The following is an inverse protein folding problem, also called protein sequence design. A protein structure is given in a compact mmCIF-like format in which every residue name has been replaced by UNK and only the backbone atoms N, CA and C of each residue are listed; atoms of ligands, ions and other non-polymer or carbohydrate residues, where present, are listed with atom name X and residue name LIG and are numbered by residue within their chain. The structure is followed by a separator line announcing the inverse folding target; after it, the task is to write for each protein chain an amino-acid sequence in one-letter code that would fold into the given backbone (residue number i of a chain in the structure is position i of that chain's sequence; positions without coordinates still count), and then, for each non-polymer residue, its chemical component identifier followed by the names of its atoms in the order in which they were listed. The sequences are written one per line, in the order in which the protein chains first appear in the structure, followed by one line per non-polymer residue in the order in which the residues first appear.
data_IF_571013147761
#
_entry.id   IF_571013147761
#
_cell.length_a   1.000
_cell.length_b   1.000
_cell.length_c   1.000
_cell.angle_alpha   90.00
_cell.angle_beta   90.00
_cell.angle_gamma   90.00
#
_symmetry.space_group_name_H-M   'P 1'
#
loop_
_entity.id
_entity.type
_entity.pdbx_description
1 polymer ?
#
# COMPACT_ATOMS: atom_id res chain seq x y z
N UNK A 1 -70.23 21.36 -24.39
CA UNK A 1 -68.85 21.60 -24.87
C UNK A 1 -67.74 20.87 -23.72
N UNK A 2 -67.21 20.18 -24.49
CA UNK A 2 -66.54 19.45 -23.77
C UNK A 2 -65.17 20.02 -23.85
N UNK A 3 -64.11 20.66 -23.02
CA UNK A 3 -63.03 21.39 -23.06
C UNK A 3 -61.94 20.02 -22.53
N UNK A 4 -60.52 19.57 -23.36
CA UNK A 4 -60.19 18.37 -23.97
C UNK A 4 -58.67 19.15 -22.63
N UNK A 5 -58.77 18.73 -21.76
CA UNK A 5 -57.49 18.82 -21.07
C UNK A 5 -56.26 18.75 -21.47
N UNK A 6 -55.45 19.14 -22.07
CA UNK A 6 -54.12 18.48 -22.52
C UNK A 6 -53.21 18.09 -21.59
N UNK A 7 -52.95 16.34 -21.27
CA UNK A 7 -51.99 16.38 -20.28
C UNK A 7 -50.23 16.62 -20.41
N UNK A 8 -49.69 17.94 -19.55
CA UNK A 8 -48.58 18.51 -19.99
C UNK A 8 -47.79 16.98 -19.00
N UNK A 9 -46.89 16.79 -20.32
CA UNK A 9 -46.02 15.47 -19.75
C UNK A 9 -44.58 16.42 -19.82
N UNK A 10 -44.52 16.86 -18.45
CA UNK A 10 -43.69 17.41 -18.16
C UNK A 10 -41.99 16.50 -18.34
N UNK A 11 -41.51 16.85 -19.59
CA UNK A 11 -40.06 16.27 -19.87
C UNK A 11 -39.11 16.78 -18.84
N UNK A 12 -37.80 16.18 -18.47
CA UNK A 12 -36.76 17.16 -18.33
C UNK A 12 -36.39 18.15 -19.40
N UNK A 13 -36.40 19.11 -18.99
CA UNK A 13 -35.43 20.08 -19.58
C UNK A 13 -34.33 20.18 -19.91
N UNK A 14 -33.45 20.23 -21.18
CA UNK A 14 -32.43 19.67 -21.64
C UNK A 14 -31.09 20.53 -20.70
N UNK A 15 -31.20 21.64 -20.21
CA UNK A 15 -30.46 22.26 -19.32
C UNK A 15 -30.70 21.43 -17.79
N UNK A 16 -31.79 20.61 -17.47
CA UNK A 16 -31.84 20.23 -16.70
C UNK A 16 -30.75 19.06 -16.40
N UNK A 17 -31.30 17.95 -17.72
CA UNK A 17 -30.78 16.93 -17.99
C UNK A 17 -29.00 17.21 -17.90
N UNK A 18 -28.58 18.15 -18.49
CA UNK A 18 -27.23 18.40 -18.60
C UNK A 18 -26.74 18.81 -17.22
N UNK A 19 -27.35 19.82 -15.79
CA UNK A 19 -26.74 19.57 -15.06
C UNK A 19 -26.85 18.61 -14.35
N UNK A 20 -27.56 17.66 -14.41
CA UNK A 20 -27.91 16.18 -13.79
C UNK A 20 -26.84 15.39 -14.02
N UNK A 21 -25.95 15.05 -15.45
CA UNK A 21 -24.91 14.81 -15.74
C UNK A 21 -23.93 15.36 -15.23
N UNK A 22 -23.97 16.40 -15.07
CA UNK A 22 -22.31 17.02 -15.25
C UNK A 22 -22.42 16.71 -12.71
N UNK A 23 -23.23 16.46 -12.21
CA UNK A 23 -23.13 16.23 -11.12
C UNK A 23 -23.15 14.68 -11.15
N UNK A 24 -23.58 13.35 -11.62
CA UNK A 24 -23.40 12.29 -11.84
C UNK A 24 -21.87 11.89 -11.96
N UNK A 25 -21.32 12.89 -13.42
CA UNK A 25 -20.16 12.61 -13.67
C UNK A 25 -19.15 12.93 -12.18
N UNK A 26 -19.10 14.19 -12.09
CA UNK A 26 -18.93 14.69 -10.33
C UNK A 26 -18.88 13.26 -9.67
N UNK A 27 -20.02 13.03 -9.46
CA UNK A 27 -19.93 12.05 -8.23
C UNK A 27 -18.95 10.60 -8.72
N UNK A 28 -19.06 10.24 -9.59
CA UNK A 28 -18.30 8.94 -10.72
C UNK A 28 -16.83 9.44 -10.21
N UNK A 29 -16.53 10.12 -10.64
CA UNK A 29 -14.95 10.51 -10.32
C UNK A 29 -14.35 10.85 -9.01
N UNK A 30 -15.25 11.73 -8.13
CA UNK A 30 -15.04 11.76 -6.45
C UNK A 30 -14.38 9.88 -6.19
N UNK A 31 -15.95 9.25 -6.61
CA UNK A 31 -15.80 7.72 -6.03
C UNK A 31 -14.24 6.99 -6.37
N UNK A 32 -14.14 7.21 -8.28
CA UNK A 32 -12.88 6.63 -8.46
C UNK A 32 -11.49 7.15 -8.33
N UNK A 33 -12.15 8.14 -7.96
CA UNK A 33 -10.04 8.36 -7.38
C UNK A 33 -9.70 7.86 -5.85
N UNK A 34 -11.27 7.56 -5.23
CA UNK A 34 -10.51 7.62 -3.32
C UNK A 34 -10.64 6.24 -3.73
N UNK A 35 -11.48 5.15 -4.76
CA UNK A 35 -11.63 3.90 -4.46
C UNK A 35 -9.68 3.03 -5.02
N UNK A 36 -9.44 4.13 -5.78
CA UNK A 36 -8.41 3.81 -6.39
C UNK A 36 -7.10 4.26 -5.50
N UNK A 37 -7.44 5.27 -4.76
CA UNK A 37 -6.22 5.75 -3.45
C UNK A 37 -6.18 4.23 -2.05
N UNK A 38 -7.42 4.10 -2.06
CA UNK A 38 -7.52 2.59 -0.96
C UNK A 38 -7.12 1.11 -1.70
N UNK A 39 -7.13 1.20 -2.56
CA UNK A 39 -6.81 0.07 -3.36
C UNK A 39 -4.94 0.39 -3.46
N UNK A 40 -4.56 1.22 -3.63
CA UNK A 40 -2.71 1.13 -3.60
C UNK A 40 -3.11 0.72 -2.31
N UNK A 41 -3.21 1.90 -1.40
CA UNK A 41 -2.55 2.26 -0.11
C UNK A 41 -2.93 0.61 0.46
N UNK A 42 -3.58 -0.08 0.64
CA UNK A 42 -3.85 -1.28 0.94
C UNK A 42 -2.74 -2.60 0.24
N UNK A 43 -2.49 -2.28 -1.02
CA UNK A 43 -0.97 -3.34 -1.43
C UNK A 43 0.10 -2.42 -1.02
N UNK A 44 0.08 -1.55 -1.01
CA UNK A 44 1.18 -0.75 -0.49
C UNK A 44 1.61 -1.66 1.52
N UNK A 45 0.44 -1.31 2.02
CA UNK A 45 0.38 -1.99 3.66
C UNK A 45 0.73 -3.55 3.64
N UNK A 46 0.06 -4.42 2.58
CA UNK A 46 0.43 -5.59 2.36
C UNK A 46 1.47 -5.85 1.94
N UNK A 47 2.21 -5.10 1.09
CA UNK A 47 3.39 -5.47 0.53
C UNK A 47 4.65 -5.01 1.87
N UNK A 48 4.59 -4.08 2.55
CA UNK A 48 5.06 -3.56 3.67
C UNK A 48 4.74 -5.05 4.92
N UNK A 49 3.65 -5.43 5.45
CA UNK A 49 3.96 -6.38 6.23
C UNK A 49 4.22 -7.88 5.44
N UNK A 50 4.29 -8.22 4.56
CA UNK A 50 5.26 -9.18 3.19
C UNK A 50 6.84 -8.44 3.43
N UNK A 51 7.06 -8.02 3.55
CA UNK A 51 8.51 -7.00 3.82
C UNK A 51 8.99 -7.47 5.29
N UNK A 52 7.97 -7.39 6.48
CA UNK A 52 8.20 -7.57 7.53
C UNK A 52 8.72 -8.86 8.48
N UNK A 53 7.17 -9.38 7.34
CA UNK A 53 7.71 -11.21 8.07
C UNK A 53 8.80 -11.83 7.40
N UNK A 54 9.19 -11.45 6.07
CA UNK A 54 10.17 -11.91 5.19
C UNK A 54 11.08 -11.58 6.19
N UNK A 55 11.80 -10.28 6.75
CA UNK A 55 12.69 -10.19 7.21
C UNK A 55 12.49 -10.44 8.52
N UNK A 56 11.92 -10.82 9.46
CA UNK A 56 11.81 -11.67 10.60
C UNK A 56 11.99 -12.73 10.61
N UNK A 57 11.35 -13.36 9.78
CA UNK A 57 12.21 -14.75 9.15
C UNK A 57 13.45 -15.16 8.92
N UNK A 58 14.10 -14.23 8.33
CA UNK A 58 15.43 -14.52 7.69
C UNK A 58 16.58 -13.94 8.81
N UNK A 59 15.88 -12.86 9.99
CA UNK A 59 16.65 -12.67 11.23
C UNK A 59 16.18 -13.83 12.19
N UNK A 60 15.14 -14.59 12.21
CA UNK A 60 15.05 -16.07 12.94
C UNK A 60 16.33 -16.98 12.16
N UNK A 61 16.06 -17.57 10.99
CA UNK A 61 17.30 -17.95 10.62
C UNK A 61 18.45 -17.75 11.14
N UNK A 62 18.98 -16.14 10.92
CA UNK A 62 20.50 -15.86 11.69
C UNK A 62 20.30 -15.93 13.01
N UNK A 63 18.98 -16.45 13.89
CA UNK A 63 20.06 -16.70 14.84
C UNK A 63 19.65 -18.25 15.61
N UNK A 64 19.33 -18.58 13.93
CA UNK A 64 19.66 -20.42 14.90
C UNK A 64 20.57 -20.75 13.65
N UNK A 65 21.09 -20.06 12.78
CA UNK A 65 22.23 -20.70 11.50
C UNK A 65 23.87 -19.86 12.28
N UNK A 66 23.47 -18.48 12.68
CA UNK A 66 24.56 -17.91 13.19
C UNK A 66 24.94 -16.88 11.70
N UNK A 67 24.75 -17.32 10.65
CA UNK A 67 24.89 -16.55 9.32
C UNK A 67 23.86 -15.94 8.51
N UNK A 68 23.35 -14.61 8.33
CA UNK A 68 22.23 -13.75 7.38
C UNK A 68 22.60 -14.16 6.27
N UNK A 69 21.18 -14.48 5.15
CA UNK A 69 20.97 -14.83 3.80
C UNK A 69 21.22 -13.20 3.40
N UNK A 70 21.97 -12.74 2.67
CA UNK A 70 21.67 -11.63 1.88
C UNK A 70 21.23 -12.03 0.34
N UNK A 71 20.66 -13.03 0.57
CA UNK A 71 20.56 -13.84 -1.30
C UNK A 71 19.52 -12.80 -1.60
N UNK A 72 19.26 -11.89 -2.67
CA UNK A 72 18.17 -11.00 -3.22
C UNK A 72 16.59 -12.17 -3.64
N UNK A 73 15.77 -11.79 -2.94
CA UNK A 73 14.42 -12.65 -3.46
C UNK A 73 13.72 -11.55 -4.37
N UNK A 74 13.27 -12.15 -5.51
CA UNK A 74 12.76 -11.52 -6.38
C UNK A 74 13.18 -9.76 -6.36
N UNK A 75 12.49 -8.92 -5.76
CA UNK A 75 12.40 -7.56 -6.23
C UNK A 75 13.33 -7.12 -4.56
N UNK A 76 13.31 -8.04 -3.58
CA UNK A 76 13.63 -7.69 -2.42
C UNK A 76 15.19 -7.76 -2.26
N UNK A 77 15.76 -7.04 -1.97
CA UNK A 77 17.20 -7.10 -1.25
C UNK A 77 16.98 -6.81 -0.19
N UNK A 78 18.19 -7.53 0.46
CA UNK A 78 18.66 -7.97 2.24
C UNK A 78 19.91 -7.34 2.54
N UNK A 79 20.30 -6.63 3.60
CA UNK A 79 21.79 -5.87 3.61
C UNK A 79 21.76 -6.25 5.51
N UNK A 80 22.96 -6.89 5.67
CA UNK A 80 23.32 -6.67 7.67
C UNK A 80 24.03 -5.64 7.24
N UNK A 81 24.04 -4.67 8.54
CA UNK A 81 25.25 -3.81 9.20
C UNK A 81 25.25 -3.48 10.18
N UNK A 82 26.73 -3.57 10.88
CA UNK A 82 27.43 -3.58 12.28
C UNK A 82 26.86 -1.73 12.04
N UNK A 83 26.03 -1.76 13.95
CA UNK A 83 25.31 -0.27 14.13
C UNK A 83 26.83 0.53 15.07
N UNK A 84 27.48 1.65 13.87
CA UNK A 84 28.31 2.22 14.57
C UNK A 84 28.59 2.73 16.11
N UNK A 85 27.24 2.81 16.70
CA UNK A 85 27.35 3.27 17.92
C UNK A 85 27.18 2.74 18.81
N UNK A 86 26.55 1.45 18.48
CA UNK A 86 26.83 0.25 19.61
C UNK A 86 27.81 -1.22 18.96
N UNK A 87 28.45 -1.61 19.32
CA UNK A 87 29.32 -2.72 18.63
C UNK A 87 28.32 -4.17 19.04
N UNK A 88 27.46 -3.97 20.14
CA UNK A 88 26.86 -5.21 20.10
C UNK A 88 25.30 -5.46 19.78
N UNK A 89 24.97 -4.25 19.02
CA UNK A 89 24.13 -4.07 17.40
C UNK A 89 24.47 -4.72 16.36
N UNK A 90 23.34 -5.49 15.68
CA UNK A 90 23.37 -5.23 14.28
C UNK A 90 21.97 -5.27 13.42
N UNK A 91 22.13 -4.24 12.57
CA UNK A 91 21.04 -3.97 11.39
C UNK A 91 20.97 -4.64 10.40
N UNK A 92 19.24 -5.25 10.26
CA UNK A 92 19.46 -5.99 9.36
C UNK A 92 18.54 -4.86 8.72
N UNK A 93 18.11 -4.99 7.62
CA UNK A 93 17.82 -4.01 6.69
C UNK A 93 17.34 -5.07 4.89
N UNK A 94 15.25 -4.82 5.00
CA UNK A 94 15.38 -5.08 3.70
C UNK A 94 14.73 -3.84 2.79
N UNK A 95 14.84 -4.24 1.43
CA UNK A 95 14.49 -3.27 0.41
C UNK A 95 13.51 -4.04 -0.88
N UNK A 96 12.53 -3.08 -1.20
CA UNK A 96 11.92 -3.33 -2.35
C UNK A 96 11.70 -2.41 -3.64
N UNK A 97 12.39 -2.91 -4.27
CA UNK A 97 12.96 -1.46 -5.06
C UNK A 97 11.52 -1.54 -6.24
N UNK A 98 10.67 -2.62 -5.74
CA UNK A 98 9.39 -2.56 -7.03
C UNK A 98 8.42 -1.59 -6.28
N UNK A 99 8.27 -1.19 -5.14
CA UNK A 99 7.32 -0.25 -3.80
C UNK A 99 8.37 0.81 -3.31
N UNK A 100 9.61 1.07 -3.75
CA UNK A 100 10.29 1.84 -2.96
C UNK A 100 9.88 2.21 -1.15
N UNK A 101 9.78 0.64 -0.91
CA UNK A 101 9.93 0.54 1.02
C UNK A 101 11.07 -0.12 1.03
N UNK A 102 11.72 0.88 2.48
CA UNK A 102 12.78 -0.02 3.07
C UNK A 102 12.53 -0.06 4.72
N UNK A 103 12.82 -1.03 4.91
CA UNK A 103 12.38 -1.49 6.56
C UNK A 103 13.93 -1.63 7.26
N UNK A 104 14.15 -1.35 8.72
CA UNK A 104 15.30 -1.79 9.05
C UNK A 104 14.85 -2.07 10.73
N UNK A 105 15.54 -3.05 11.22
CA UNK A 105 15.39 -3.81 12.59
C UNK A 105 16.64 -3.91 12.78
N UNK A 106 17.29 -3.22 14.33
CA UNK A 106 18.57 -3.93 15.33
C UNK A 106 17.54 -4.68 16.40
N UNK A 107 18.72 -5.71 16.08
CA UNK A 107 18.99 -6.80 17.42
C UNK A 107 19.96 -6.56 17.79
N UNK A 108 20.29 -7.25 19.44
CA UNK A 108 21.49 -7.54 19.85
C UNK A 108 21.72 -8.36 19.04
N UNK A 109 23.05 -8.42 19.22
CA UNK A 109 24.24 -10.22 19.38
C UNK A 109 24.14 -10.72 19.99
N UNK A 110 23.25 -11.71 19.65
CA UNK A 110 23.45 -13.68 20.78
C UNK A 110 25.06 -13.61 21.24
N UNK A 111 25.06 -13.31 22.11
CA UNK A 111 26.39 -13.59 23.17
C UNK A 111 26.21 -15.21 23.51
N UNK A 112 27.19 -15.88 22.31
CA UNK A 112 26.58 -16.93 22.82
C UNK A 112 27.74 -16.86 23.40
N UNK A 113 27.80 -16.94 24.90
CA UNK A 113 28.85 -17.45 26.01
C UNK A 113 28.43 -19.36 26.36
#
# INVERSE_FOLDING_TARGET
MRIKKHKYLQGISLIEAIISISIILFILTAFSLLISSTIINNTLADKKVELIDTLDQRIEDYSMLGSFDTTSSGSITFSQSDVNENPNLIRFEASNTAFDISISKETTRANHD
#
